data_IF_978901781222
#
_entry.id   IF_978901781222
#
_cell.length_a   1.000
_cell.length_b   1.000
_cell.length_c   1.000
_cell.angle_alpha   90.00
_cell.angle_beta   90.00
_cell.angle_gamma   90.00
#
_symmetry.space_group_name_H-M   'P 1'
#
loop_
_entity.id
_entity.type
_entity.pdbx_description
1 polymer ?
#
# COMPACT_ATOMS: atom_id res chain seq x y z
N UNK A 1 38.75 -44.00 -22.90
CA UNK A 1 39.26 -42.77 -22.03
C UNK A 1 38.86 -42.02 -22.78
N UNK A 2 37.58 -41.45 -22.09
CA UNK A 2 36.37 -40.26 -22.44
C UNK A 2 37.17 -39.14 -22.11
N UNK A 3 37.61 -38.20 -23.40
CA UNK A 3 37.82 -36.93 -23.26
C UNK A 3 37.17 -36.02 -22.97
N UNK A 4 37.41 -35.49 -21.12
CA UNK A 4 36.44 -34.26 -20.54
C UNK A 4 36.46 -32.99 -21.45
N UNK A 5 36.16 -32.68 -22.10
CA UNK A 5 35.96 -31.28 -22.88
C UNK A 5 35.44 -30.50 -21.75
N UNK A 6 36.98 -29.32 -21.40
CA UNK A 6 36.35 -27.87 -20.41
C UNK A 6 35.90 -26.85 -21.16
N UNK A 7 35.28 -26.33 -20.04
CA UNK A 7 34.45 -25.02 -20.47
C UNK A 7 35.86 -24.34 -20.84
N UNK A 8 35.59 -22.99 -22.13
CA UNK A 8 36.98 -21.83 -22.59
C UNK A 8 36.01 -21.02 -21.60
N UNK A 9 37.30 -20.50 -21.07
CA UNK A 9 37.17 -19.23 -20.78
C UNK A 9 36.44 -17.98 -21.41
N UNK A 10 36.44 -18.40 -23.08
CA UNK A 10 35.83 -17.27 -23.83
C UNK A 10 34.21 -17.23 -23.85
N UNK A 11 33.94 -18.40 -23.69
CA UNK A 11 32.84 -18.72 -23.33
C UNK A 11 31.85 -18.26 -22.21
N UNK A 12 32.56 -18.65 -21.13
CA UNK A 12 32.01 -18.28 -19.82
C UNK A 12 32.16 -16.58 -20.15
N UNK A 13 33.26 -15.78 -20.29
CA UNK A 13 33.19 -14.38 -20.59
C UNK A 13 32.07 -13.61 -21.46
N UNK A 14 31.59 -14.46 -22.63
CA UNK A 14 30.54 -13.63 -23.32
C UNK A 14 28.84 -14.06 -22.46
N UNK A 15 29.13 -15.28 -22.19
CA UNK A 15 27.55 -15.86 -21.11
C UNK A 15 27.67 -14.33 -19.50
N UNK A 16 28.51 -13.59 -19.67
CA UNK A 16 28.60 -12.71 -18.05
C UNK A 16 28.36 -11.66 -18.47
N UNK A 17 28.76 -10.91 -19.84
CA UNK A 17 28.42 -9.82 -20.52
C UNK A 17 26.77 -9.79 -21.05
N UNK A 18 26.83 -11.14 -21.71
CA UNK A 18 25.10 -10.85 -21.83
C UNK A 18 23.72 -11.12 -20.79
N UNK A 19 24.20 -12.13 -19.77
CA UNK A 19 23.57 -11.75 -18.09
C UNK A 19 23.41 -9.95 -17.72
N UNK A 20 24.99 -9.79 -17.95
CA UNK A 20 25.10 -8.45 -17.57
C UNK A 20 24.26 -7.15 -17.73
N UNK A 21 24.09 -7.27 -19.30
CA UNK A 21 22.92 -6.06 -20.00
C UNK A 21 21.64 -6.69 -19.77
N UNK A 22 21.24 -7.84 -19.94
CA UNK A 22 19.79 -8.53 -19.38
C UNK A 22 19.51 -7.99 -18.44
N UNK A 23 20.34 -8.18 -17.08
CA UNK A 23 20.05 -7.62 -15.95
C UNK A 23 20.30 -6.23 -15.40
N UNK A 24 21.11 -5.34 -15.94
CA UNK A 24 20.69 -3.83 -16.40
C UNK A 24 19.38 -3.48 -16.86
N UNK A 25 18.75 -3.90 -17.56
CA UNK A 25 17.22 -3.59 -18.13
C UNK A 25 16.21 -3.77 -17.28
N UNK A 26 16.28 -5.77 -16.65
CA UNK A 26 15.20 -6.26 -16.26
C UNK A 26 15.30 -5.41 -14.66
N UNK A 27 16.55 -4.99 -13.59
CA UNK A 27 16.04 -4.87 -12.67
C UNK A 27 15.28 -3.29 -12.21
N UNK A 28 15.57 -2.63 -12.97
CA UNK A 28 14.65 -0.99 -12.61
C UNK A 28 13.26 -1.47 -13.48
N UNK A 29 13.22 -1.96 -14.43
CA UNK A 29 11.89 -2.45 -14.81
C UNK A 29 10.70 -3.35 -13.69
N UNK A 30 11.49 -4.48 -13.13
CA UNK A 30 11.25 -5.35 -12.04
C UNK A 30 10.56 -4.11 -10.90
N UNK A 31 11.73 -3.54 -10.26
CA UNK A 31 11.61 -2.63 -9.19
C UNK A 31 10.24 -1.72 -9.63
N UNK A 32 10.02 -1.09 -10.83
CA UNK A 32 8.81 -0.47 -10.93
C UNK A 32 7.69 -1.19 -10.90
N UNK A 33 7.37 -2.48 -11.90
CA UNK A 33 6.31 -3.38 -11.81
C UNK A 33 6.28 -3.53 -9.94
N UNK A 34 6.90 -4.21 -9.12
CA UNK A 34 6.78 -4.60 -7.84
C UNK A 34 6.12 -3.28 -7.10
N UNK A 35 6.63 -2.23 -7.67
CA UNK A 35 5.78 -0.69 -6.92
C UNK A 35 4.58 -0.64 -7.20
N UNK A 36 4.45 -0.96 -8.49
CA UNK A 36 2.69 -0.41 -8.85
C UNK A 36 2.02 -1.86 -8.53
N UNK A 37 2.85 -3.29 -7.81
CA UNK A 37 1.67 -4.01 -7.63
C UNK A 37 1.35 -3.46 -6.25
N UNK A 38 2.12 -3.35 -5.57
CA UNK A 38 2.30 -3.00 -3.67
C UNK A 38 0.98 -1.63 -3.73
N UNK A 39 1.29 -0.40 -4.77
CA UNK A 39 0.22 0.45 -4.73
C UNK A 39 -1.53 0.08 -5.23
N UNK A 40 -1.27 -1.00 -5.95
CA UNK A 40 -2.85 -1.69 -6.41
C UNK A 40 -3.02 -2.48 -5.05
N UNK A 41 -2.06 -2.83 -4.20
CA UNK A 41 -2.80 -3.30 -3.16
C UNK A 41 -3.13 -2.60 -2.39
N UNK A 42 -2.83 -1.26 -1.99
CA UNK A 42 -3.35 0.12 -1.40
C UNK A 42 -4.81 0.53 -1.93
N UNK A 43 -4.90 0.60 -2.83
CA UNK A 43 -6.10 0.91 -4.07
C UNK A 43 -7.36 -0.20 -3.45
N UNK A 44 -7.27 -1.30 -3.78
CA UNK A 44 -7.70 -2.50 -3.47
C UNK A 44 -8.33 -2.23 -1.37
N UNK A 45 -7.26 -1.96 -0.66
CA UNK A 45 -7.75 -1.58 0.68
C UNK A 45 -8.33 -0.63 0.34
N UNK A 46 -8.72 0.89 0.07
CA UNK A 46 -9.36 1.67 -0.05
C UNK A 46 -10.29 1.76 -0.31
N UNK A 47 -10.83 0.66 -1.06
CA UNK A 47 -11.92 0.54 -1.64
C UNK A 47 -12.89 -0.47 -0.76
N UNK A 48 -12.10 -1.28 -0.31
CA UNK A 48 -12.79 -2.09 0.63
C UNK A 48 -13.23 -1.37 2.21
N UNK A 49 -12.45 0.36 2.72
CA UNK A 49 -12.82 1.04 3.78
C UNK A 49 -13.33 1.52 3.33
N UNK A 50 -13.83 2.26 2.01
CA UNK A 50 -15.43 2.98 1.25
C UNK A 50 -16.17 2.41 1.55
N UNK A 51 -16.37 1.09 0.91
CA UNK A 51 -17.61 0.38 0.92
C UNK A 51 -18.04 -0.53 2.32
N UNK A 52 -17.20 -0.56 3.20
CA UNK A 52 -17.63 -0.61 4.84
C UNK A 52 -18.41 0.55 5.21
N UNK A 53 -17.56 1.84 4.82
CA UNK A 53 -17.67 3.28 5.12
C UNK A 53 -19.04 3.73 4.35
N UNK A 54 -19.40 3.37 3.20
CA UNK A 54 -20.33 3.53 2.93
C UNK A 54 -21.97 2.72 3.64
N UNK A 55 -21.25 1.35 3.49
CA UNK A 55 -22.44 0.49 4.43
C UNK A 55 -22.71 0.95 5.68
N UNK A 56 -21.79 1.33 6.71
CA UNK A 56 -21.87 2.04 8.01
C UNK A 56 -22.96 3.40 7.74
N UNK A 57 -22.82 4.06 6.83
CA UNK A 57 -23.28 5.81 6.82
C UNK A 57 -24.69 5.13 6.20
N UNK A 58 -25.13 4.24 5.45
CA UNK A 58 -26.33 3.47 5.10
C UNK A 58 -27.31 2.79 6.42
N UNK A 59 -26.50 2.27 7.11
CA UNK A 59 -27.26 1.59 8.22
C UNK A 59 -27.43 2.76 9.31
N UNK A 60 -26.70 3.89 9.69
CA UNK A 60 -26.58 4.55 11.03
C UNK A 60 -27.02 6.11 10.53
N UNK A 61 -26.74 6.47 8.84
CA UNK A 61 -26.85 7.90 8.68
C UNK A 61 -25.64 8.82 8.86
N UNK A 62 -24.84 8.53 9.52
CA UNK A 62 -23.58 8.97 9.59
C UNK A 62 -22.39 8.17 9.02
N UNK A 63 -21.19 8.76 8.68
CA UNK A 63 -20.11 8.17 8.52
C UNK A 63 -19.67 8.01 10.24
N UNK A 64 -18.03 6.55 10.86
CA UNK A 64 -18.01 6.25 11.40
C UNK A 64 -16.83 7.26 12.23
N UNK A 65 -17.63 7.76 13.63
CA UNK A 65 -17.08 8.68 14.11
C UNK A 65 -15.12 8.20 14.16
N UNK A 66 -14.84 9.84 13.56
CA UNK A 66 -13.59 9.60 13.80
C UNK A 66 -12.60 9.74 15.21
N UNK A 67 -11.80 8.79 15.89
CA UNK A 67 -11.64 8.91 17.19
C UNK A 67 -12.68 9.09 18.11
N UNK A 68 -13.25 8.57 19.03
CA UNK A 68 -13.70 9.07 20.76
C UNK A 68 -13.05 9.55 21.04
N UNK A 69 -11.04 9.52 21.58
CA UNK A 69 -10.57 9.52 23.17
C UNK A 69 -10.07 11.00 23.43
N UNK A 70 -10.31 11.95 21.94
CA UNK A 70 -10.00 12.72 22.12
C UNK A 70 -10.84 14.52 23.11
N UNK A 71 -12.33 13.61 22.75
CA UNK A 71 -13.42 14.75 23.21
C UNK A 71 -13.35 15.78 22.24
N UNK A 72 -12.56 16.09 21.14
CA UNK A 72 -12.21 17.34 20.40
C UNK A 72 -13.13 17.91 19.89
N UNK A 73 -14.17 17.11 19.46
CA UNK A 73 -15.26 17.91 18.47
C UNK A 73 -14.57 17.74 17.05
N UNK A 74 -12.99 17.23 17.14
CA UNK A 74 -12.00 18.02 16.18
C UNK A 74 -12.14 16.45 14.87
N UNK A 75 -12.22 16.93 13.33
CA UNK A 75 -12.02 15.12 12.71
C UNK A 75 -10.60 14.50 12.72
N UNK A 76 -10.02 14.13 13.94
CA UNK A 76 -9.32 13.55 14.25
C UNK A 76 -8.75 12.02 13.80
N UNK A 77 -8.40 11.94 12.80
CA UNK A 77 -7.87 10.46 11.84
C UNK A 77 -7.98 9.29 13.02
N UNK A 78 -8.77 8.28 12.76
CA UNK A 78 -8.76 7.04 12.94
C UNK A 78 -7.75 6.43 12.28
N UNK A 79 -6.06 6.11 12.27
CA UNK A 79 -5.53 5.29 11.98
C UNK A 79 -5.60 3.54 12.10
N UNK A 80 -5.67 3.07 11.10
CA UNK A 80 -6.10 1.04 11.06
C UNK A 80 -5.14 0.26 11.29
N UNK A 81 -3.57 1.21 11.24
CA UNK A 81 -2.30 0.41 11.58
C UNK A 81 -0.92 1.75 11.29
N UNK A 82 0.13 1.82 11.79
CA UNK A 82 1.30 2.33 11.31
C UNK A 82 2.49 1.83 10.71
N UNK A 83 2.50 2.48 9.40
CA UNK A 83 3.45 1.58 8.60
C UNK A 83 5.28 1.55 8.79
N UNK A 84 5.54 2.27 9.78
CA UNK A 84 6.84 2.75 10.31
C UNK A 84 7.57 1.29 10.52
N UNK A 85 6.75 0.07 11.02
CA UNK A 85 7.52 -0.99 11.11
C UNK A 85 6.59 -2.36 10.87
N UNK A 86 7.52 -3.42 10.21
CA UNK A 86 6.61 -4.63 9.42
C UNK A 86 5.93 -4.63 10.97
N UNK A 87 4.66 -4.32 11.43
CA UNK A 87 3.76 -4.38 12.46
C UNK A 87 2.64 -5.35 11.68
N UNK A 88 1.90 -6.37 12.44
CA UNK A 88 0.25 -6.58 12.22
C UNK A 88 -0.53 -6.04 12.36
N UNK A 89 -0.41 -5.11 12.90
CA UNK A 89 -1.48 -4.29 13.90
C UNK A 89 -2.70 -3.29 13.56
N UNK A 90 -3.96 -4.23 13.61
CA UNK A 90 -5.02 -3.65 12.60
C UNK A 90 -5.56 -3.23 13.74
N UNK A 91 -6.16 -1.68 14.22
CA UNK A 91 -7.02 -1.14 14.86
C UNK A 91 -8.57 -1.27 14.04
N UNK A 92 -9.27 -2.07 15.08
CA UNK A 92 -10.80 -1.88 14.41
C UNK A 92 -11.31 -0.27 14.83
N UNK A 93 -12.18 -0.21 13.56
CA UNK A 93 -12.87 1.06 14.15
C UNK A 93 -14.35 0.67 14.05
N UNK A 94 -14.53 1.30 15.56
CA UNK A 94 -15.98 1.24 16.07
C UNK A 94 -16.92 1.05 15.14
N UNK A 95 -18.08 -0.46 14.86
CA UNK A 95 -19.26 0.04 13.95
C UNK A 95 -18.94 -0.72 12.34
N UNK A 96 -17.14 -0.43 11.83
CA UNK A 96 -16.30 -0.64 10.72
C UNK A 96 -15.87 -1.85 10.58
N UNK A 97 -16.06 -2.75 9.84
CA UNK A 97 -15.86 -3.89 9.16
C UNK A 97 -14.45 -4.15 8.38
N UNK A 98 -13.33 -3.87 8.44
CA UNK A 98 -12.20 -3.91 7.42
C UNK A 98 -11.28 -4.91 7.68
N UNK A 99 -10.95 -5.72 6.89
CA UNK A 99 -9.89 -6.94 7.34
C UNK A 99 -8.68 -6.30 6.84
N UNK A 100 -7.77 -6.60 7.35
CA UNK A 100 -6.27 -6.01 7.48
C UNK A 100 -5.66 -7.17 6.24
N UNK A 101 -4.90 -6.51 5.02
CA UNK A 101 -4.29 -6.59 3.83
C UNK A 101 -3.64 -8.32 4.37
N UNK A 102 -3.65 -9.09 3.12
CA UNK A 102 -2.85 -9.91 3.55
C UNK A 102 -1.15 -10.15 3.63
N UNK A 103 -0.62 -10.46 4.13
CA UNK A 103 0.96 -9.57 4.67
C UNK A 103 1.42 -8.75 5.49
N UNK A 104 2.18 -8.31 5.12
CA UNK A 104 2.70 -7.12 6.19
C UNK A 104 2.57 -6.02 5.18
N UNK A 105 1.95 -4.96 6.05
CA UNK A 105 0.76 -3.48 5.50
C UNK A 105 1.82 -2.38 5.48
N UNK A 106 2.28 -2.28 4.06
CA UNK A 106 3.19 -1.04 3.86
C UNK A 106 2.54 0.45 4.25
N UNK A 107 1.36 0.83 3.67
CA UNK A 107 0.73 2.12 4.03
C UNK A 107 0.36 2.07 5.36
N UNK A 108 0.09 3.48 5.85
CA UNK A 108 -0.46 3.59 6.67
C UNK A 108 -2.14 3.85 6.11
N UNK A 109 -3.06 3.20 6.72
CA UNK A 109 -4.36 3.58 6.62
C UNK A 109 -5.13 4.55 7.57
N UNK A 110 -5.81 5.78 7.31
CA UNK A 110 -6.88 6.49 8.25
C UNK A 110 -7.52 7.13 7.53
N UNK A 111 -8.56 7.20 8.34
CA UNK A 111 -9.90 7.34 8.04
C UNK A 111 -10.42 8.97 8.36
N UNK A 112 -10.64 9.80 8.32
CA UNK A 112 -11.51 11.10 8.31
C UNK A 112 -12.67 10.82 8.09
N UNK A 113 -13.44 11.28 8.75
CA UNK A 113 -15.24 11.73 8.56
C UNK A 113 -15.50 13.27 9.05
N UNK A 114 -16.44 13.83 8.84
CA UNK A 114 -17.07 15.41 9.69
C UNK A 114 -18.11 14.95 8.98
N UNK A 115 -19.41 15.22 9.58
CA UNK A 115 -20.49 15.58 8.92
C UNK A 115 -21.27 13.99 8.40
N UNK A 116 -21.01 14.08 7.03
CA UNK A 116 -21.33 13.60 5.43
C UNK A 116 -20.37 13.20 4.96
N UNK A 117 -19.17 13.92 5.20
CA UNK A 117 -17.81 14.35 4.61
C UNK A 117 -16.95 12.72 5.11
N UNK A 118 -16.42 11.70 4.12
CA UNK A 118 -15.83 10.75 4.46
C UNK A 118 -14.33 11.26 3.56
N UNK A 119 -13.31 10.41 4.53
CA UNK A 119 -12.21 10.34 3.09
C UNK A 119 -11.11 9.17 4.24
N UNK A 120 -10.60 8.60 3.25
CA UNK A 120 -9.73 7.43 3.74
C UNK A 120 -8.48 7.57 2.58
N UNK A 121 -7.33 7.72 3.65
CA UNK A 121 -5.90 7.78 2.81
C UNK A 121 -5.11 6.78 3.17
N UNK A 122 -3.95 6.19 2.42
CA UNK A 122 -3.10 5.57 2.56
C UNK A 122 -2.10 6.31 2.28
N UNK A 123 -1.01 5.50 3.04
CA UNK A 123 0.34 7.20 3.11
C UNK A 123 1.19 5.74 3.19
N UNK A 124 2.60 6.57 2.58
CA UNK A 124 3.57 5.32 2.36
C UNK A 124 4.82 6.38 2.82
N UNK A 125 4.21 7.29 3.71
CA UNK A 125 6.23 8.89 3.65
C UNK A 125 6.47 8.10 5.34
N UNK A 126 6.50 7.44 5.26
CA UNK A 126 6.23 6.50 7.03
C UNK A 126 7.16 5.48 6.80
N UNK A 127 6.61 4.88 5.36
CA UNK A 127 6.67 3.40 5.03
C UNK A 127 7.86 2.38 5.41
N UNK A 128 8.12 1.35 6.25
CA UNK A 128 9.53 -0.19 6.42
C UNK A 128 9.63 0.28 5.02
N UNK A 129 9.08 -0.02 4.23
CA UNK A 129 9.57 -0.33 2.87
C UNK A 129 9.82 1.28 2.03
N UNK A 130 11.68 1.14 1.95
CA UNK A 130 11.87 2.29 0.99
C UNK A 130 11.79 2.82 0.06
N UNK A 131 11.07 1.77 -0.92
CA UNK A 131 10.88 1.86 -1.96
C UNK A 131 9.70 2.86 -2.46
N UNK A 132 8.72 2.86 -1.47
CA UNK A 132 7.60 3.18 -1.98
C UNK A 132 7.31 4.84 -0.92
N UNK A 133 8.35 5.22 -0.20
CA UNK A 133 8.52 6.97 0.31
C UNK A 133 7.77 7.53 -0.66
N UNK A 134 8.76 7.28 -1.77
CA UNK A 134 8.22 8.52 -2.89
C UNK A 134 6.79 8.83 -3.46
N UNK A 135 6.34 7.49 -3.42
CA UNK A 135 4.84 7.30 -3.46
C UNK A 135 4.32 8.43 -2.98
N UNK A 136 3.19 8.97 -3.56
CA UNK A 136 1.88 10.22 -3.38
C UNK A 136 1.15 9.65 -2.90
N UNK A 137 0.50 9.85 -1.63
CA UNK A 137 -0.46 9.78 -0.87
C UNK A 137 -1.67 9.23 -1.62
N UNK A 138 -2.10 7.79 -1.52
CA UNK A 138 -3.71 7.46 -1.97
C UNK A 138 -5.00 8.36 -1.23
N UNK A 139 -5.98 8.68 -1.77
CA UNK A 139 -6.77 8.53 -1.16
C UNK A 139 -7.86 8.54 -1.66
N UNK A 140 -9.84 8.50 -1.15
CA UNK A 140 -10.56 8.08 -1.72
C UNK A 140 -11.83 8.75 -0.81
N UNK A 141 -12.60 9.53 -1.49
CA UNK A 141 -13.54 10.60 -1.19
C UNK A 141 -14.65 9.82 -0.72
N UNK A 142 -15.55 10.80 -0.74
CA UNK A 142 -17.22 10.23 -0.49
C UNK A 142 -17.92 10.18 -2.12
N UNK A 143 -17.06 10.30 -3.01
CA UNK A 143 -17.35 10.33 -4.38
C UNK A 143 -16.90 9.23 -4.65
N UNK A 144 -16.13 8.08 -4.08
CA UNK A 144 -15.86 6.61 -4.13
C UNK A 144 -14.52 6.68 -5.05
N UNK A 145 -14.14 7.93 -5.81
CA UNK A 145 -13.04 8.19 -6.94
C UNK A 145 -11.92 8.40 -5.92
N UNK A 146 -10.63 7.05 -6.64
CA UNK A 146 -9.55 7.03 -6.12
C UNK A 146 -8.60 8.30 -6.46
N UNK A 147 -8.00 9.38 -5.66
CA UNK A 147 -7.34 10.36 -6.06
C UNK A 147 -5.39 9.74 -5.90
N UNK A 148 -4.82 10.45 -6.57
CA UNK A 148 -3.25 10.20 -6.02
C UNK A 148 -2.40 8.66 -6.21
N UNK A 149 -1.42 8.37 -5.71
CA UNK A 149 -0.77 7.30 -5.89
C UNK A 149 -0.03 7.35 -7.19
N UNK A 150 0.73 8.75 -7.78
CA UNK A 150 2.01 8.64 -8.50
C UNK A 150 3.00 8.60 -7.55
N UNK A 151 4.22 7.93 -8.83
CA UNK A 151 5.42 7.25 -8.46
C UNK A 151 6.31 7.60 -9.70
#
# INVERSE_FOLDING_TARGET
MRRRKGFTLIELMIVVVIIGILAALAIPRFMAAAKKAKVSEARTMLKQIYTAAETYYQEIGAFPPCNPADGSGTATPWAFNNASTKNTNWNAVPGLIVDRPSGEPRFTYTITASGASFTATASSANSYDASLQDVSTLSISTDGIIQGGTW
#
